data_IF_764055301202
#
_entry.id   IF_764055301202
#
_cell.length_a   1.000
_cell.length_b   1.000
_cell.length_c   1.000
_cell.angle_alpha   90.00
_cell.angle_beta   90.00
_cell.angle_gamma   90.00
#
_symmetry.space_group_name_H-M   'P 1'
#
loop_
_entity.id
_entity.type
_entity.pdbx_description
1 polymer ?
#
# COMPACT_ATOMS: atom_id res chain seq x y z
N UNK A 1 9.05 23.04 13.17
CA UNK A 1 8.92 22.25 13.84
C UNK A 1 7.87 21.23 13.52
N UNK A 2 7.53 20.00 12.86
CA UNK A 2 6.53 19.54 12.28
C UNK A 2 5.94 18.81 13.85
N UNK A 3 4.88 18.29 13.86
CA UNK A 3 4.72 17.37 15.14
C UNK A 3 5.21 15.78 15.06
N UNK A 4 5.53 15.60 14.32
CA UNK A 4 6.44 14.00 13.97
C UNK A 4 7.73 14.35 14.85
N UNK A 5 8.12 15.34 15.44
CA UNK A 5 9.62 15.10 15.85
C UNK A 5 10.09 14.67 17.65
N UNK A 6 9.37 14.32 17.80
CA UNK A 6 8.93 13.96 19.62
C UNK A 6 9.07 12.35 19.85
N UNK A 7 9.19 11.45 18.49
CA UNK A 7 9.26 9.89 18.95
C UNK A 7 8.79 9.00 17.64
N UNK A 8 8.57 8.00 18.47
CA UNK A 8 7.84 6.76 16.88
C UNK A 8 6.37 7.07 17.27
N UNK A 9 5.12 7.27 16.61
CA UNK A 9 3.76 7.71 16.85
C UNK A 9 3.38 6.50 17.80
N UNK A 10 2.65 7.39 18.89
CA UNK A 10 1.76 6.30 19.70
C UNK A 10 0.53 5.04 19.21
N UNK A 11 0.81 3.81 18.84
CA UNK A 11 -0.21 3.53 18.60
C UNK A 11 -1.79 4.07 18.77
N UNK A 12 -2.09 4.31 17.30
CA UNK A 12 -3.93 4.96 17.33
C UNK A 12 -3.67 6.38 17.50
N UNK A 13 -2.72 6.92 17.44
CA UNK A 13 -2.57 8.42 17.69
C UNK A 13 -2.98 8.81 16.29
N UNK A 14 -3.36 10.43 16.24
CA UNK A 14 -3.43 10.77 15.02
C UNK A 14 -2.10 10.76 14.00
N UNK A 15 -0.69 11.03 15.01
CA UNK A 15 0.61 11.05 13.49
C UNK A 15 0.56 9.72 13.14
N UNK A 16 0.44 9.24 14.05
CA UNK A 16 0.46 7.12 13.32
C UNK A 16 -0.57 6.97 11.92
N UNK A 17 -1.79 7.99 12.23
CA UNK A 17 -2.86 7.43 11.09
C UNK A 17 -2.28 8.30 9.90
N UNK A 18 -1.77 9.73 10.34
CA UNK A 18 -1.65 10.21 8.99
C UNK A 18 -0.02 9.69 8.64
N UNK A 19 0.49 9.17 9.31
CA UNK A 19 1.89 8.46 8.74
C UNK A 19 1.60 7.21 7.58
N UNK A 20 0.48 6.27 8.00
CA UNK A 20 -0.02 5.40 7.26
C UNK A 20 -0.50 5.80 6.39
N UNK A 21 -1.31 7.12 6.12
CA UNK A 21 -2.31 7.32 5.24
C UNK A 21 -1.06 7.78 4.07
N UNK A 22 0.57 8.81 4.48
CA UNK A 22 1.13 8.57 3.23
C UNK A 22 1.62 7.83 3.13
N UNK A 23 2.35 6.56 3.96
CA UNK A 23 3.01 5.51 3.06
C UNK A 23 2.11 4.91 2.61
N UNK A 24 0.88 4.77 2.44
CA UNK A 24 -0.22 3.95 1.28
C UNK A 24 0.48 4.81 0.24
N UNK A 25 -0.17 6.31 0.29
CA UNK A 25 -0.44 6.93 -1.12
C UNK A 25 1.06 6.59 -1.86
N UNK A 26 2.44 7.15 -0.99
CA UNK A 26 3.57 6.79 -1.23
C UNK A 26 3.92 5.77 -2.11
N UNK A 27 3.40 3.97 -1.73
CA UNK A 27 3.46 2.99 -2.45
C UNK A 27 2.03 2.86 -3.94
N UNK A 28 0.87 3.57 -3.55
CA UNK A 28 0.52 3.40 -4.72
C UNK A 28 1.30 4.69 -5.82
N UNK A 29 1.52 4.92 -5.96
CA UNK A 29 2.23 6.19 -6.75
C UNK A 29 3.49 5.53 -7.31
N UNK A 30 4.58 4.84 -6.22
CA UNK A 30 5.57 3.86 -6.71
C UNK A 30 4.89 2.68 -7.76
N UNK A 31 3.79 2.20 -7.39
CA UNK A 31 3.10 0.76 -7.63
C UNK A 31 3.24 1.23 -9.49
N UNK A 32 2.67 2.58 -9.61
CA UNK A 32 1.77 3.05 -10.61
C UNK A 32 3.42 3.23 -11.74
N UNK A 33 4.78 3.56 -10.77
CA UNK A 33 5.79 3.98 -11.83
C UNK A 33 6.81 3.10 -11.95
N UNK A 34 6.37 1.88 -11.35
CA UNK A 34 7.39 0.73 -11.71
C UNK A 34 7.34 -0.46 -11.87
N UNK A 35 5.56 -0.09 -12.13
CA UNK A 35 4.52 -1.04 -12.54
C UNK A 35 5.31 -2.41 -11.75
N UNK A 36 5.48 -2.57 -10.43
CA UNK A 36 6.04 -4.13 -10.09
C UNK A 36 4.66 -4.74 -10.25
N UNK A 37 4.53 -6.15 -9.93
CA UNK A 37 3.48 -7.00 -9.97
C UNK A 37 3.59 -7.26 -8.73
N UNK A 38 3.28 -7.55 -7.73
CA UNK A 38 3.05 -8.31 -6.41
C UNK A 38 1.50 -8.62 -6.45
N UNK A 39 1.83 -9.68 -5.45
CA UNK A 39 0.43 -11.30 -5.28
C UNK A 39 -0.43 -10.58 -3.96
N UNK A 40 0.25 -9.85 -3.31
CA UNK A 40 -1.22 -8.75 -2.20
C UNK A 40 -0.77 -7.60 -1.76
N UNK A 41 -1.63 -6.73 -2.47
CA UNK A 41 -1.78 -5.38 -1.77
C UNK A 41 -2.48 -5.34 -1.00
N UNK A 42 -2.24 -5.47 0.28
CA UNK A 42 -3.14 -4.90 1.31
C UNK A 42 -2.33 -4.36 2.48
N UNK A 43 -3.50 -3.52 2.93
CA UNK A 43 -2.84 -2.03 4.14
C UNK A 43 -1.40 -3.10 4.90
N UNK A 44 -1.68 -3.98 5.77
CA UNK A 44 -0.88 -4.56 6.74
C UNK A 44 0.75 -5.22 6.05
N UNK A 45 0.78 -5.39 4.83
CA UNK A 45 1.61 -5.65 3.70
C UNK A 45 2.58 -4.66 3.50
N UNK A 46 2.50 -3.77 4.27
CA UNK A 46 3.12 -2.47 4.14
C UNK A 46 3.33 -1.85 5.83
N UNK A 47 5.04 -1.60 5.84
CA UNK A 47 5.30 -0.97 7.12
C UNK A 47 5.87 0.45 7.12
N UNK A 48 5.43 1.30 7.32
CA UNK A 48 5.98 2.73 7.72
C UNK A 48 7.47 2.46 8.64
N UNK A 49 8.56 2.42 8.61
CA UNK A 49 9.72 3.61 9.76
C UNK A 49 10.16 4.25 9.47
N UNK A 50 10.26 5.00 10.61
CA UNK A 50 10.75 6.12 10.88
C UNK A 50 12.44 6.30 10.84
N UNK A 51 13.07 7.06 9.93
CA UNK A 51 14.57 7.08 10.11
C UNK A 51 15.01 8.52 10.38
N UNK A 52 15.67 8.84 10.73
CA UNK A 52 16.61 10.05 11.00
C UNK A 52 15.94 11.55 9.74
N UNK A 53 15.85 10.75 8.64
CA UNK A 53 15.95 11.43 7.36
C UNK A 53 14.82 11.70 6.71
N UNK A 54 13.60 10.63 7.20
CA UNK A 54 12.34 10.91 6.91
C UNK A 54 11.40 9.23 7.60
N UNK A 55 10.24 9.20 6.39
CA UNK A 55 9.14 7.95 6.36
C UNK A 55 10.06 6.61 5.42
N UNK A 56 10.50 5.57 5.99
CA UNK A 56 10.85 4.77 4.59
C UNK A 56 9.77 3.49 5.35
N UNK A 57 9.07 3.21 3.52
CA UNK A 57 7.74 2.44 3.20
C UNK A 57 8.71 1.11 2.89
N UNK A 58 8.55 -0.14 4.01
CA UNK A 58 8.71 -1.31 3.61
C UNK A 58 7.57 -2.07 3.44
N UNK A 59 7.96 -3.15 2.24
CA UNK A 59 6.61 -4.13 1.91
C UNK A 59 7.48 -5.16 2.37
N UNK A 60 5.99 -6.07 2.84
CA UNK A 60 6.09 -7.00 3.21
C UNK A 60 5.13 -8.40 2.60
N UNK A 61 5.68 -8.07 1.15
CA UNK A 61 4.81 -9.08 0.39
C UNK A 61 5.47 -9.82 0.05
N UNK A 62 4.32 -11.03 -1.31
CA UNK A 62 5.21 -11.50 -2.32
C UNK A 62 5.01 -10.50 -3.45
N UNK A 63 6.78 -10.38 -3.68
CA UNK A 63 6.75 -9.98 -5.19
C UNK A 63 6.27 -10.86 -6.43
N UNK A 64 5.68 -10.39 -7.38
CA UNK A 64 5.53 -11.29 -8.69
C UNK A 64 3.70 -11.17 -8.91
N UNK A 65 3.90 -12.09 -9.91
CA UNK A 65 2.47 -11.69 -10.95
C UNK A 65 1.65 -13.28 -9.90
N UNK A 66 0.04 -13.17 -9.72
CA UNK A 66 -0.75 -13.90 -9.23
C UNK A 66 -1.48 -13.93 -10.30
N UNK A 67 -1.62 -13.49 -11.11
CA UNK A 67 -2.69 -14.35 -12.51
C UNK A 67 -1.79 -15.56 -13.07
N UNK A 68 -2.21 -16.75 -13.42
CA UNK A 68 -2.00 -18.10 -14.29
C UNK A 68 -1.29 -17.40 -15.56
N UNK A 69 -1.88 -16.48 -16.30
CA UNK A 69 -1.61 -15.79 -17.37
C UNK A 69 -0.42 -14.56 -17.44
N UNK A 70 0.58 -14.97 -17.67
CA UNK A 70 1.62 -13.31 -17.24
C UNK A 70 1.35 -12.91 -18.43
N UNK A 71 0.15 -12.34 -18.81
CA UNK A 71 0.28 -11.25 -19.70
C UNK A 71 0.84 -9.51 -18.84
N UNK A 72 0.74 -9.37 -17.68
CA UNK A 72 1.34 -8.15 -17.78
C UNK A 72 2.84 -8.53 -17.37
N UNK A 73 3.05 -9.19 -17.38
CA UNK A 73 4.90 -9.46 -18.04
C UNK A 73 5.29 -9.23 -19.54
N UNK A 74 3.89 -9.39 -20.06
CA UNK A 74 4.44 -9.49 -21.54
C UNK A 74 4.17 -8.11 -22.21
N UNK A 75 3.11 -7.42 -21.47
CA UNK A 75 2.67 -6.13 -22.14
C UNK A 75 2.71 -5.02 -20.96
N UNK A 76 3.47 -3.78 -21.46
CA UNK A 76 3.22 -2.55 -19.97
C UNK A 76 1.56 -2.57 -20.03
N UNK A 77 0.86 -2.06 -21.01
CA UNK A 77 -0.52 -2.32 -20.65
C UNK A 77 -1.24 -2.89 -19.99
N UNK A 78 -0.94 -4.43 -19.79
CA UNK A 78 -1.43 -5.17 -18.65
C UNK A 78 -0.89 -5.27 -17.84
N UNK A 79 0.62 -5.02 -17.59
CA UNK A 79 0.81 -4.59 -16.76
C UNK A 79 0.26 -3.31 -15.73
N UNK A 80 0.03 -2.42 -16.22
CA UNK A 80 -0.72 -1.04 -15.64
C UNK A 80 -2.40 -1.55 -15.46
N UNK A 81 -2.88 -2.25 -16.04
CA UNK A 81 -4.17 -2.58 -15.50
C UNK A 81 -4.42 -3.75 -14.28
N UNK A 82 -2.78 -4.34 -14.41
CA UNK A 82 -3.02 -5.30 -13.22
C UNK A 82 -2.76 -3.93 -11.96
N UNK A 83 -1.66 -3.23 -11.70
CA UNK A 83 -1.65 -2.49 -10.83
C UNK A 83 -2.78 -1.94 -10.64
N UNK A 84 -3.32 -1.52 -11.10
CA UNK A 84 -4.46 -0.15 -11.25
C UNK A 84 -5.72 -1.27 -10.42
N UNK A 85 -5.89 -2.65 -10.85
CA UNK A 85 -6.73 -3.58 -10.10
C UNK A 85 -6.84 -3.48 -8.74
N UNK A 86 -4.89 -3.81 -8.30
CA UNK A 86 -4.63 -4.36 -7.19
C UNK A 86 -5.08 -3.12 -6.19
N UNK A 87 -4.92 -1.60 -6.94
CA UNK A 87 -5.06 -0.31 -5.90
C UNK A 87 -6.29 -0.15 -5.32
N UNK A 88 -7.45 -0.38 -5.99
CA UNK A 88 -8.26 -0.88 -6.35
C UNK A 88 -9.52 -1.69 -4.96
N UNK A 89 -8.36 -3.16 -5.04
CA UNK A 89 -8.66 -3.66 -4.47
C UNK A 89 -8.37 -3.25 -2.69
N UNK A 90 -7.43 -3.02 -2.75
CA UNK A 90 -6.61 -1.83 -1.50
C UNK A 90 -7.63 -0.75 -1.12
N UNK A 91 -8.02 -0.03 -1.84
CA UNK A 91 -9.25 1.11 -1.24
C UNK A 91 -10.58 0.16 -0.96
N UNK A 92 -10.80 -0.85 -1.29
CA UNK A 92 -12.03 -1.38 -1.21
C UNK A 92 -11.78 -2.18 -0.25
N UNK A 93 -10.74 -2.49 0.10
CA UNK A 93 -9.72 -3.11 1.39
C UNK A 93 -10.23 -2.41 3.16
N UNK A 94 -9.59 -0.91 2.33
CA UNK A 94 -9.47 0.20 3.74
C UNK A 94 -10.90 0.64 3.90
N UNK A 95 -11.67 1.26 3.05
CA UNK A 95 -13.38 1.27 3.06
C UNK A 95 -13.84 0.21 4.29
N UNK A 96 -13.64 -1.06 4.00
CA UNK A 96 -14.38 -1.98 4.33
C UNK A 96 -13.78 -2.26 5.79
N UNK A 97 -12.52 -2.24 6.12
CA UNK A 97 -11.52 -1.95 7.44
C UNK A 97 -12.46 -0.31 8.26
N UNK A 98 -12.43 0.34 7.26
CA UNK A 98 -13.04 1.83 8.38
C UNK A 98 -14.76 1.51 8.55
N UNK A 99 -15.32 1.03 7.85
CA UNK A 99 -16.84 0.76 7.61
C UNK A 99 -17.15 0.07 9.07
N UNK A 100 -15.83 -0.79 9.84
CA UNK A 100 -16.25 -1.67 10.74
C UNK A 100 -16.23 -3.24 10.57
N UNK A 101 -15.93 -3.71 9.30
CA UNK A 101 -16.04 -4.64 8.48
C UNK A 101 -17.25 -5.40 8.19
N UNK A 102 -18.18 -4.21 7.57
CA UNK A 102 -19.58 -4.56 7.10
C UNK A 102 -19.63 -5.40 5.46
N UNK A 103 -20.14 -6.31 5.18
CA UNK A 103 -20.34 -6.43 4.09
C UNK A 103 -18.90 -7.33 3.59
N UNK A 104 -19.43 -7.77 2.47
CA UNK A 104 -17.73 -8.43 1.94
C UNK A 104 -16.92 -7.21 0.86
N UNK A 105 -15.98 -7.41 0.79
CA UNK A 105 -15.02 -7.15 -0.28
C UNK A 105 -14.49 -7.41 -1.40
N UNK A 106 -14.74 -8.66 -1.53
CA UNK A 106 -13.96 -9.03 -2.67
C UNK A 106 -15.01 -10.13 -3.36
#
# INVERSE_FOLDING_TARGET
MYPCDYGCPTEGSFSQIMHNGLGLISYMIWLKDTLLLTKNIIPHNLVVKKQDDGLQLKIIDGLGCASFIPLPEMNRRFARQYVNRRIELMHARIRWDLSGRQGEWK
#
